data_IF_836154287725
#
_entry.id   IF_836154287725
#
_cell.length_a   1.000
_cell.length_b   1.000
_cell.length_c   1.000
_cell.angle_alpha   90.00
_cell.angle_beta   90.00
_cell.angle_gamma   90.00
#
_symmetry.space_group_name_H-M   'P 1'
#
loop_
_entity.id
_entity.type
_entity.pdbx_description
1 polymer ?
#
# COMPACT_ATOMS: atom_id res chain seq x y z
N UNK A 1 -7.37 14.34 -6.68
CA UNK A 1 -6.73 13.58 -7.71
C UNK A 1 -6.63 14.27 -9.41
N UNK A 2 -8.64 14.67 -9.48
CA UNK A 2 -8.31 14.72 -10.75
C UNK A 2 -8.14 16.11 -11.02
N UNK A 3 -7.03 16.98 -10.58
CA UNK A 3 -6.66 18.52 -10.89
C UNK A 3 -5.08 18.30 -11.46
N UNK A 4 -4.70 16.78 -11.08
CA UNK A 4 -2.51 16.65 -11.39
C UNK A 4 -2.90 16.45 -12.67
N UNK A 5 -3.63 16.14 -13.70
CA UNK A 5 -3.32 15.90 -14.84
C UNK A 5 -2.41 14.56 -15.08
N UNK A 6 -1.56 14.70 -16.66
CA UNK A 6 -0.60 13.70 -17.00
C UNK A 6 0.64 13.60 -15.82
N UNK A 7 1.48 14.92 -15.83
CA UNK A 7 2.59 14.74 -15.51
C UNK A 7 2.19 15.52 -13.88
N UNK A 8 1.16 15.80 -12.96
CA UNK A 8 1.39 16.73 -11.74
C UNK A 8 1.25 17.55 -11.62
N UNK A 9 0.95 18.17 -10.78
CA UNK A 9 1.27 20.20 -10.52
C UNK A 9 2.67 20.30 -9.94
N UNK A 10 3.69 19.25 -9.39
CA UNK A 10 5.20 19.43 -9.10
C UNK A 10 4.94 18.79 -7.31
N UNK A 11 6.25 18.48 -6.59
CA UNK A 11 6.19 18.21 -5.68
C UNK A 11 5.87 19.34 -4.60
N UNK A 12 5.56 19.39 -3.73
CA UNK A 12 4.64 20.32 -2.60
C UNK A 12 4.17 21.13 -3.39
N UNK A 13 3.78 21.31 -4.41
CA UNK A 13 2.53 21.99 -5.36
C UNK A 13 1.15 21.56 -5.13
N UNK A 14 0.78 20.74 -4.49
CA UNK A 14 -0.91 20.84 -4.62
C UNK A 14 -1.61 21.74 -4.08
N UNK A 15 -2.35 21.98 -4.62
CA UNK A 15 -3.53 23.28 -3.93
C UNK A 15 -4.64 22.63 -2.85
N UNK A 16 -4.56 20.97 -2.79
CA UNK A 16 -4.98 20.24 -1.66
C UNK A 16 -4.72 20.42 -0.69
N UNK A 17 -3.28 20.06 -0.48
CA UNK A 17 -1.90 19.98 0.33
C UNK A 17 -1.77 21.23 1.16
N UNK A 18 -1.80 22.38 0.85
CA UNK A 18 -1.95 23.72 1.64
C UNK A 18 -3.12 24.34 1.95
N UNK A 19 -4.36 23.85 1.55
CA UNK A 19 -5.89 24.38 1.98
C UNK A 19 -6.48 23.49 2.64
N UNK A 20 -5.81 22.91 3.79
CA UNK A 20 -6.42 22.31 4.94
C UNK A 20 -7.76 21.35 5.11
N UNK A 21 -8.15 21.31 3.89
CA UNK A 21 -9.56 20.66 3.22
C UNK A 21 -9.62 19.22 3.68
N UNK A 22 -9.02 18.80 3.76
CA UNK A 22 -9.06 17.21 4.42
C UNK A 22 -8.00 16.78 5.93
N UNK A 23 -8.64 16.25 6.65
CA UNK A 23 -8.12 15.93 7.76
C UNK A 23 -6.99 14.90 7.59
N UNK A 24 -5.73 15.26 7.83
CA UNK A 24 -4.95 13.55 7.94
C UNK A 24 -4.83 13.15 6.30
N UNK A 25 -3.83 14.09 5.80
CA UNK A 25 -3.63 13.74 4.59
C UNK A 25 -2.36 12.96 4.14
N UNK A 26 -1.73 12.86 5.16
CA UNK A 26 -0.19 12.12 5.01
C UNK A 26 -0.02 10.86 5.48
N UNK A 27 -1.69 10.49 6.24
CA UNK A 27 -1.84 9.19 6.84
C UNK A 27 -2.71 8.51 5.91
N UNK A 28 -3.62 9.40 5.82
CA UNK A 28 -4.93 8.28 4.97
C UNK A 28 -5.39 8.74 3.72
N UNK A 29 -5.30 9.93 2.94
CA UNK A 29 -5.29 10.22 1.75
C UNK A 29 -3.96 10.26 0.83
N UNK A 30 -2.59 10.03 1.35
CA UNK A 30 -1.52 9.68 0.53
C UNK A 30 -1.27 9.65 -0.68
N UNK A 31 -2.15 8.18 -1.19
CA UNK A 31 -2.29 8.16 -2.67
C UNK A 31 -2.96 9.26 -3.17
N UNK A 32 -3.79 10.36 -2.58
CA UNK A 32 -4.49 11.10 -3.50
C UNK A 32 -3.40 12.15 -3.78
N UNK A 33 -2.57 12.81 -2.73
CA UNK A 33 -1.47 13.48 -2.80
C UNK A 33 -0.43 12.91 -3.89
N UNK A 34 -0.17 11.95 -4.09
CA UNK A 34 0.60 11.32 -4.61
C UNK A 34 -0.06 11.30 -6.36
N UNK A 35 -1.01 11.35 -6.59
CA UNK A 35 -2.07 11.80 -8.11
C UNK A 35 -2.25 13.36 -8.24
N UNK A 36 -2.21 14.13 -7.22
CA UNK A 36 -2.15 15.54 -7.16
C UNK A 36 -0.51 15.65 -7.98
N UNK A 37 0.60 15.34 -6.95
CA UNK A 37 1.94 16.30 -7.16
C UNK A 37 2.65 15.36 -8.34
N UNK A 38 2.15 14.00 -8.37
CA UNK A 38 2.61 13.33 -9.49
C UNK A 38 2.02 13.14 -10.52
N UNK A 39 0.48 13.24 -10.72
CA UNK A 39 0.05 13.52 -11.88
C UNK A 39 -0.45 11.67 -12.11
N UNK A 40 -0.86 11.30 -13.14
CA UNK A 40 -1.40 10.01 -13.74
C UNK A 40 -0.43 8.98 -13.51
N UNK A 41 0.79 9.80 -14.29
CA UNK A 41 2.37 8.52 -14.09
C UNK A 41 2.49 7.92 -12.96
N UNK A 42 2.66 8.93 -11.57
CA UNK A 42 2.56 8.63 -10.31
C UNK A 42 1.79 7.48 -9.72
N UNK A 43 0.29 7.88 -10.03
CA UNK A 43 -0.63 7.26 -9.61
C UNK A 43 -0.47 5.72 -10.36
N UNK A 44 -0.09 5.78 -11.48
CA UNK A 44 0.01 4.53 -12.06
C UNK A 44 1.43 3.51 -11.69
N UNK A 45 2.59 4.30 -11.29
CA UNK A 45 3.73 3.57 -10.96
C UNK A 45 3.86 3.05 -9.15
N UNK A 46 2.56 4.27 -8.54
CA UNK A 46 2.41 3.38 -7.43
C UNK A 46 1.60 2.05 -7.09
N UNK A 47 0.48 2.12 -8.24
CA UNK A 47 -0.50 1.25 -8.29
C UNK A 47 0.62 -0.18 -8.26
N UNK A 48 1.57 -0.31 -9.47
CA UNK A 48 2.38 -1.15 -10.21
C UNK A 48 3.11 -1.61 -9.48
N UNK A 49 3.73 -0.87 -8.80
CA UNK A 49 4.81 -1.32 -7.15
C UNK A 49 4.27 -1.81 -6.51
N UNK A 50 2.98 -1.08 -5.67
CA UNK A 50 1.89 -2.73 -4.91
C UNK A 50 1.99 -3.38 -5.25
N UNK A 51 1.28 -3.67 -6.47
CA UNK A 51 0.58 -5.02 -7.04
C UNK A 51 1.80 -6.08 -7.54
N UNK A 52 2.93 -5.62 -7.79
CA UNK A 52 4.77 -6.07 -7.70
C UNK A 52 5.06 -6.53 -6.49
N UNK A 53 4.90 -5.86 -5.01
CA UNK A 53 4.76 -6.41 -3.88
C UNK A 53 3.60 -7.56 -3.29
N UNK A 54 2.25 -7.06 -3.89
CA UNK A 54 1.43 -8.60 -3.57
C UNK A 54 2.05 -9.76 -4.40
N UNK A 55 2.30 -9.79 -5.94
CA UNK A 55 2.54 -10.53 -6.05
C UNK A 55 3.81 -11.23 -6.19
N UNK A 56 4.86 -10.72 -5.39
CA UNK A 56 5.84 -11.39 -4.41
C UNK A 56 5.48 -12.54 -3.32
N UNK A 57 4.56 -11.74 -2.34
CA UNK A 57 4.07 -12.71 -1.33
C UNK A 57 3.39 -13.25 -1.66
N UNK A 58 2.29 -13.07 -2.70
CA UNK A 58 1.62 -14.66 -3.34
C UNK A 58 2.61 -15.82 -3.99
N UNK A 59 3.59 -15.32 -4.11
CA UNK A 59 4.96 -16.37 -4.72
C UNK A 59 5.10 -16.90 -4.03
N UNK A 60 5.44 -16.41 -2.96
CA UNK A 60 6.06 -16.79 -1.27
C UNK A 60 5.01 -18.06 -0.87
N UNK A 61 3.58 -17.80 -0.16
CA UNK A 61 2.76 -18.46 0.06
C UNK A 61 2.80 -19.87 -1.09
N UNK A 62 2.49 -20.02 -1.93
CA UNK A 62 2.50 -20.62 -3.08
C UNK A 62 3.44 -21.88 -3.43
N UNK A 63 4.79 -21.59 -2.83
CA UNK A 63 6.18 -22.34 -3.06
C UNK A 63 6.09 -22.28 -1.51
N UNK A 64 5.56 -22.16 -0.45
CA UNK A 64 5.34 -22.78 0.61
C UNK A 64 5.28 -24.34 0.70
N UNK A 65 5.76 -25.34 1.38
CA UNK A 65 4.70 -26.84 1.26
C UNK A 65 3.99 -27.10 2.43
N UNK A 66 4.52 -26.15 3.88
CA UNK A 66 3.66 -26.00 4.80
C UNK A 66 2.47 -25.32 4.45
N UNK A 67 1.54 -25.91 4.80
CA UNK A 67 0.04 -25.95 4.99
C UNK A 67 -0.30 -24.36 5.74
N UNK A 68 0.04 -24.15 6.86
CA UNK A 68 0.15 -23.30 7.87
C UNK A 68 0.73 -22.50 7.78
N UNK A 69 1.78 -22.34 6.95
CA UNK A 69 2.74 -21.21 7.06
C UNK A 69 1.94 -20.43 5.57
N UNK A 70 1.59 -21.46 4.86
CA UNK A 70 1.00 -20.53 3.16
C UNK A 70 -0.14 -19.93 3.72
N UNK A 71 -0.78 -20.59 4.55
CA UNK A 71 -2.62 -20.11 5.13
C UNK A 71 -1.70 -18.73 5.33
N UNK A 72 -0.84 -18.46 6.35
CA UNK A 72 -0.25 -17.41 7.52
C UNK A 72 -0.33 -16.52 6.61
N UNK A 73 0.81 -16.47 5.02
CA UNK A 73 1.11 -15.94 4.30
C UNK A 73 -0.18 -15.32 3.15
N UNK A 74 -0.96 -16.20 3.27
CA UNK A 74 -2.26 -15.73 2.37
C UNK A 74 -2.78 -14.39 3.48
N UNK A 75 -2.64 -14.57 4.22
CA UNK A 75 -3.54 -14.00 5.36
C UNK A 75 -3.23 -12.90 5.60
N UNK A 76 -1.43 -12.91 5.57
CA UNK A 76 -0.85 -11.52 5.27
C UNK A 76 -1.14 -10.50 3.84
N UNK A 77 -1.41 -11.73 3.16
CA UNK A 77 -1.66 -10.89 1.39
C UNK A 77 -2.81 -10.27 1.70
N UNK A 78 -3.85 -10.85 2.21
CA UNK A 78 -5.21 -10.05 1.73
C UNK A 78 -5.14 -9.15 2.39
N UNK A 79 -4.43 -9.03 3.76
CA UNK A 79 -4.59 -7.25 5.03
C UNK A 79 -3.58 -6.62 3.92
N UNK A 80 -2.51 -6.77 3.08
CA UNK A 80 -2.36 -5.64 2.90
C UNK A 80 -3.14 -5.74 1.22
N UNK A 81 -3.48 -6.42 0.90
CA UNK A 81 -4.81 -6.17 -0.56
C UNK A 81 -5.84 -5.51 -0.16
N UNK A 82 -6.36 -5.33 1.27
CA UNK A 82 -7.93 -4.77 1.70
C UNK A 82 -7.28 -3.17 1.92
N UNK A 83 -6.35 -3.24 2.67
CA UNK A 83 -5.95 -1.63 3.02
C UNK A 83 -6.08 -0.87 1.83
N UNK A 84 -4.83 -1.84 0.82
CA UNK A 84 -4.84 -1.44 -0.53
C UNK A 84 -5.82 -0.56 -1.49
N UNK A 85 -7.03 -1.33 -1.49
CA UNK A 85 -7.95 -1.55 -2.13
C UNK A 85 -9.29 -0.25 -1.51
N UNK A 86 -9.16 -0.35 -0.61
CA UNK A 86 -9.72 0.24 0.70
C UNK A 86 -9.09 2.36 0.08
N UNK A 87 -7.71 2.16 0.33
CA UNK A 87 -6.92 3.50 -0.05
C UNK A 87 -7.07 4.05 -1.40
N UNK A 88 -7.27 3.49 -2.47
CA UNK A 88 -7.88 3.22 -4.19
C UNK A 88 -9.48 3.88 -4.01
N UNK A 89 -10.24 2.95 -3.25
CA UNK A 89 -11.72 3.23 -3.01
C UNK A 89 -12.17 4.76 -2.55
N UNK A 90 -11.50 5.23 -1.52
CA UNK A 90 -11.25 6.19 -0.74
C UNK A 90 -10.71 7.46 -1.84
N UNK A 91 -9.58 7.31 -2.78
CA UNK A 91 -8.93 8.21 -3.91
C UNK A 91 -9.84 8.55 -4.42
N UNK A 92 -10.75 7.40 -5.45
CA UNK A 92 -11.43 7.57 -6.03
C UNK A 92 -12.88 8.07 -5.92
N UNK A 93 -13.10 8.14 -4.41
CA UNK A 93 -14.60 8.76 -3.72
C UNK A 93 -15.75 7.51 -3.87
N UNK A 94 -15.21 6.45 -3.89
CA UNK A 94 -15.74 5.13 -4.12
C UNK A 94 -16.08 4.50 -2.32
N UNK A 95 -15.39 4.29 -1.65
CA UNK A 95 -15.73 4.14 -0.32
C UNK A 95 -15.44 5.31 0.63
N UNK A 96 -15.80 5.62 2.00
CA UNK A 96 -15.98 6.21 3.06
C UNK A 96 -14.76 6.31 3.28
N UNK A 97 -14.43 7.63 4.00
CA UNK A 97 -13.02 7.59 4.46
C UNK A 97 -12.67 7.10 5.54
N UNK A 98 -11.84 6.16 6.07
CA UNK A 98 -12.43 5.21 7.24
C UNK A 98 -10.73 5.29 7.67
N UNK A 99 -9.82 6.07 7.36
CA UNK A 99 -8.54 6.71 8.67
C UNK A 99 -7.51 5.03 8.51
N UNK A 100 -7.40 4.63 6.97
CA UNK A 100 -6.66 3.23 7.01
C UNK A 100 -5.21 4.41 6.03
N UNK A 101 -4.82 3.45 7.09
CA UNK A 101 -3.12 4.23 6.49
C UNK A 101 -2.54 3.28 5.33
N UNK A 102 -1.95 3.35 4.05
CA UNK A 102 -1.50 2.31 2.92
C UNK A 102 -0.30 1.87 3.53
N UNK A 103 0.13 0.79 3.90
CA UNK A 103 0.71 0.23 3.64
C UNK A 103 2.22 0.46 3.19
N UNK A 104 3.49 0.43 3.92
CA UNK A 104 4.81 0.82 3.69
C UNK A 104 5.01 2.47 3.02
N UNK A 105 3.84 3.07 2.82
CA UNK A 105 4.15 4.51 2.38
C UNK A 105 3.42 5.87 3.41
N UNK A 106 2.31 5.15 3.45
CA UNK A 106 1.81 5.94 4.61
C UNK A 106 2.54 6.45 5.77
N UNK A 107 2.47 7.43 6.76
CA UNK A 107 3.29 8.28 7.78
C UNK A 107 2.36 8.24 9.03
N UNK A 108 2.50 6.50 9.44
CA UNK A 108 2.00 6.37 10.38
C UNK A 108 2.97 5.05 10.95
N UNK A 109 3.77 5.71 11.98
CA UNK A 109 4.62 5.39 12.81
C UNK A 109 4.75 3.61 12.99
N UNK A 110 3.23 3.48 14.03
CA UNK A 110 3.11 1.77 14.60
C UNK A 110 2.70 1.08 13.69
N UNK A 111 2.12 1.54 12.16
CA UNK A 111 1.44 0.92 11.08
C UNK A 111 2.66 0.45 10.22
N UNK A 112 3.75 1.19 10.19
CA UNK A 112 4.97 1.28 9.34
C UNK A 112 5.67 -0.02 10.45
N UNK A 113 5.62 0.05 11.87
CA UNK A 113 6.64 -0.91 12.86
C UNK A 113 5.59 -2.54 12.33
N UNK A 114 4.36 -2.02 12.17
CA UNK A 114 3.32 -3.65 12.23
C UNK A 114 3.91 -4.70 10.78
N UNK A 115 3.63 -3.42 9.14
CA UNK A 115 3.77 -3.93 8.35
C UNK A 115 5.28 -4.05 8.08
N UNK A 116 6.39 -3.81 8.65
CA UNK A 116 7.12 -4.40 8.71
C UNK A 116 7.67 -5.56 9.28
N UNK A 117 7.02 -5.58 10.43
CA UNK A 117 7.42 -7.26 11.26
C UNK A 117 6.49 -8.15 10.25
N UNK A 118 5.33 -8.06 9.79
CA UNK A 118 4.56 -8.64 8.88
C UNK A 118 5.52 -9.06 7.21
N UNK A 119 6.04 -8.39 6.79
CA UNK A 119 6.91 -8.56 5.68
C UNK A 119 8.41 -9.31 6.46
N UNK A 120 8.67 -8.89 7.88
CA UNK A 120 10.02 -9.91 8.51
C UNK A 120 9.05 -11.42 8.06
N UNK A 121 8.06 -11.64 8.90
CA UNK A 121 7.73 -13.16 9.16
C UNK A 121 7.54 -13.47 7.29
N UNK A 122 7.25 -13.17 6.41
CA UNK A 122 7.26 -13.38 4.92
C UNK A 122 8.53 -13.75 4.47
N UNK A 123 9.22 -12.75 5.05
CA UNK A 123 10.71 -12.78 4.40
C UNK A 123 11.25 -14.05 5.26
N UNK A 124 11.00 -14.68 6.29
CA UNK A 124 11.66 -15.60 7.08
C UNK A 124 11.12 -16.80 6.48
N UNK A 125 9.89 -17.31 6.39
CA UNK A 125 9.05 -18.26 5.58
C UNK A 125 9.68 -18.52 4.53
N UNK A 126 9.96 -17.47 3.83
CA UNK A 126 10.73 -17.43 2.38
C UNK A 126 12.30 -18.19 2.40
N UNK A 127 12.97 -17.42 3.68
CA UNK A 127 14.19 -18.39 3.96
C UNK A 127 13.97 -19.82 4.39
N UNK A 128 13.32 -20.28 5.13
CA UNK A 128 13.17 -21.76 5.95
C UNK A 128 12.56 -22.57 4.82
N UNK A 129 11.60 -22.21 3.86
CA UNK A 129 11.31 -23.02 3.23
C UNK A 129 12.08 -24.19 2.20
N UNK A 130 13.12 -23.54 2.69
CA UNK A 130 14.42 -24.44 1.76
C UNK A 130 14.92 -25.71 2.65
N UNK A 131 15.10 -25.47 4.21
CA UNK A 131 15.26 -26.61 4.94
C UNK A 131 13.99 -27.66 5.42
N UNK A 132 12.82 -27.17 4.79
CA UNK A 132 12.19 -28.59 5.10
C UNK A 132 11.70 -29.43 3.06
N UNK A 133 12.82 -29.28 2.37
CA UNK A 133 13.26 -29.61 1.31
C UNK A 133 14.64 -30.98 1.81
#
# INVERSE_FOLDING_TARGET
IGSGGLFGKGFLKGNQTQLNFIPEQWTDFIYSVIGEEFGFIGTVITLVLFLWILLKILKVAITTKDEFLSLTIIGILSLFFIHFMINIGMAVGIMPVIGITLPLVSYGGSSLLVNMALLGIVANVYRTRKNYT
#
